data_IF_135659905283
#
_entry.id   IF_135659905283
#
_cell.length_a   1.000
_cell.length_b   1.000
_cell.length_c   1.000
_cell.angle_alpha   90.00
_cell.angle_beta   90.00
_cell.angle_gamma   90.00
#
_symmetry.space_group_name_H-M   'P 1'
#
loop_
_entity.id
_entity.type
_entity.pdbx_description
1 polymer ?
#
# COMPACT_ATOMS: atom_id res chain seq x y z
N UNK A 1 -6.70 13.59 -16.62
CA UNK A 1 -7.68 13.22 -16.03
C UNK A 1 -7.13 12.48 -14.80
N UNK A 2 -7.62 12.99 -13.40
CA UNK A 2 -7.06 11.33 -12.83
C UNK A 2 -7.89 10.27 -12.78
N UNK A 3 -6.84 9.18 -12.97
CA UNK A 3 -7.36 8.33 -12.72
C UNK A 3 -8.55 7.81 -11.35
N UNK A 4 -10.24 6.91 -12.13
CA UNK A 4 -11.12 6.75 -11.06
C UNK A 4 -10.38 5.73 -9.79
N UNK A 5 -10.35 5.39 -8.79
CA UNK A 5 -9.90 4.67 -7.87
C UNK A 5 -11.09 4.31 -7.04
N UNK A 6 -12.10 3.23 -7.68
CA UNK A 6 -13.10 2.77 -6.80
C UNK A 6 -12.86 1.80 -6.22
N UNK A 7 -12.16 0.91 -6.36
CA UNK A 7 -11.37 -0.39 -6.28
C UNK A 7 -9.91 -0.81 -6.14
N UNK A 8 -9.36 -1.50 -5.00
CA UNK A 8 -8.16 -1.47 -4.82
C UNK A 8 -8.08 -2.96 -4.77
N UNK A 9 -7.44 -3.86 -5.52
CA UNK A 9 -7.54 -5.10 -4.88
C UNK A 9 -5.49 -5.78 -4.27
N UNK A 10 -5.57 -5.94 -2.68
CA UNK A 10 -4.89 -6.15 -2.47
C UNK A 10 -4.19 -7.81 -3.06
N UNK A 11 -2.77 -7.87 -2.84
CA UNK A 11 -2.19 -9.09 -3.16
C UNK A 11 -0.88 -9.33 -2.86
N UNK A 12 -0.21 -10.47 -2.20
CA UNK A 12 1.16 -11.08 -2.10
C UNK A 12 1.69 -10.83 -3.57
N UNK A 13 2.91 -9.93 -3.52
CA UNK A 13 3.72 -9.94 -4.56
C UNK A 13 4.52 -11.24 -5.00
N UNK A 14 4.74 -12.14 -4.00
CA UNK A 14 5.32 -13.72 -4.00
C UNK A 14 4.37 -14.63 -4.33
N UNK A 15 3.22 -14.58 -4.68
CA UNK A 15 2.45 -15.16 -5.13
C UNK A 15 1.61 -15.74 -6.36
N UNK A 16 2.40 -15.59 -7.89
CA UNK A 16 2.56 -15.17 -8.69
C UNK A 16 0.98 -15.71 -9.63
N UNK A 17 0.92 -17.26 -8.87
CA UNK A 17 -0.68 -17.45 -9.52
C UNK A 17 -1.68 -15.93 -8.98
N UNK A 18 -1.65 -15.23 -7.85
CA UNK A 18 -1.83 -14.18 -7.63
C UNK A 18 -2.34 -12.92 -8.39
N UNK A 19 -0.92 -12.58 -8.74
CA UNK A 19 -0.36 -11.61 -9.58
C UNK A 19 -1.13 -11.65 -10.84
N UNK A 20 -0.81 -13.18 -11.59
CA UNK A 20 -1.05 -13.30 -12.96
C UNK A 20 -2.86 -13.39 -12.68
N UNK A 21 -3.65 -13.17 -12.35
CA UNK A 21 -5.33 -13.51 -12.00
C UNK A 21 -5.72 -11.76 -11.30
N UNK A 22 -4.92 -10.83 -11.35
CA UNK A 22 -5.55 -9.47 -10.86
C UNK A 22 -6.81 -8.79 -11.90
N UNK A 23 -6.28 -9.11 -13.32
CA UNK A 23 -6.80 -8.63 -14.38
C UNK A 23 -8.91 -9.19 -14.24
N UNK A 24 -8.89 -10.70 -13.62
CA UNK A 24 -10.07 -11.20 -13.83
C UNK A 24 -11.13 -10.34 -13.31
N UNK A 25 -10.32 -9.40 -11.88
CA UNK A 25 -10.83 -8.95 -11.00
C UNK A 25 -11.50 -7.42 -11.69
N UNK A 26 -11.05 -6.85 -12.82
CA UNK A 26 -10.68 -5.26 -13.22
C UNK A 26 -10.44 -4.39 -12.05
N UNK A 27 -9.66 -4.46 -11.04
CA UNK A 27 -9.45 -3.50 -10.37
C UNK A 27 -9.27 -2.05 -10.83
N UNK A 28 -9.52 -1.22 -10.63
CA UNK A 28 -8.85 0.11 -10.83
C UNK A 28 -7.22 0.42 -10.51
N UNK A 29 -7.12 -0.27 -9.54
CA UNK A 29 -5.44 -0.10 -8.63
C UNK A 29 -5.03 -1.65 -8.04
N UNK A 30 -4.11 -2.01 -8.29
CA UNK A 30 -3.60 -3.26 -7.34
C UNK A 30 -2.45 -2.69 -6.52
N UNK A 31 -2.72 -2.96 -5.40
CA UNK A 31 -1.64 -3.09 -4.15
C UNK A 31 -0.86 -4.61 -4.07
N UNK A 32 -0.05 -4.83 -4.36
CA UNK A 32 1.28 -5.44 -4.28
C UNK A 32 1.50 -5.27 -3.11
N UNK A 33 1.65 -6.30 -2.41
CA UNK A 33 1.66 -6.57 -0.85
C UNK A 33 3.03 -7.16 -0.60
N UNK A 34 4.12 -6.59 0.29
CA UNK A 34 5.18 -6.94 0.62
C UNK A 34 5.16 -6.84 2.33
N UNK A 35 3.91 -6.49 3.30
CA UNK A 35 3.83 -6.84 4.57
C UNK A 35 2.87 -7.49 4.73
N UNK A 36 1.97 -8.21 5.63
CA UNK A 36 1.61 -9.36 6.13
C UNK A 36 1.09 -10.69 4.93
N UNK A 37 0.81 -10.44 4.50
CA UNK A 37 0.80 -11.26 3.58
C UNK A 37 1.90 -12.34 2.72
N UNK A 38 3.03 -11.41 3.10
CA UNK A 38 4.50 -11.94 2.96
C UNK A 38 5.22 -12.43 4.54
N UNK A 39 5.61 -13.98 4.23
CA UNK A 39 6.07 -14.21 5.74
C UNK A 39 7.88 -13.67 5.61
N UNK A 40 8.30 -13.19 7.23
CA UNK A 40 9.16 -12.74 7.27
C UNK A 40 10.78 -13.31 6.56
N UNK A 41 10.71 -14.84 6.15
CA UNK A 41 11.92 -15.27 5.29
C UNK A 41 11.64 -14.67 4.14
N UNK A 42 10.92 -14.23 3.45
CA UNK A 42 10.40 -14.26 2.58
C UNK A 42 10.64 -12.88 1.87
N UNK A 43 10.26 -11.84 2.60
CA UNK A 43 10.76 -10.34 2.40
C UNK A 43 11.71 -9.83 1.55
N UNK A 44 12.81 -10.50 1.63
CA UNK A 44 14.20 -10.09 0.36
C UNK A 44 13.21 -11.17 -0.98
N UNK A 45 12.95 -11.99 -0.97
CA UNK A 45 12.55 -12.79 -2.46
C UNK A 45 11.38 -12.04 -3.21
N UNK A 46 10.67 -11.23 -2.13
CA UNK A 46 9.24 -10.81 -2.93
C UNK A 46 9.51 -9.40 -3.38
N UNK A 47 10.22 -8.48 -2.39
CA UNK A 47 10.93 -7.26 -3.23
C UNK A 47 12.06 -7.63 -4.51
N UNK A 48 12.32 -8.44 -4.79
CA UNK A 48 13.16 -8.61 -5.77
C UNK A 48 11.67 -8.94 -6.60
N UNK A 49 10.68 -9.50 -6.87
CA UNK A 49 9.72 -9.63 -7.73
C UNK A 49 8.73 -8.34 -8.16
N UNK A 50 8.62 -6.81 -7.27
CA UNK A 50 8.26 -5.82 -7.63
C UNK A 50 8.00 -5.51 -8.79
N UNK A 51 9.05 -4.87 -9.38
CA UNK A 51 9.53 -4.65 -10.89
C UNK A 51 8.72 -5.31 -11.82
N UNK A 52 9.05 -6.85 -11.66
CA UNK A 52 8.66 -7.73 -12.80
C UNK A 52 6.75 -7.94 -12.61
N UNK A 53 6.02 -7.69 -11.24
CA UNK A 53 4.98 -7.51 -10.63
C UNK A 53 3.76 -6.56 -11.08
N UNK A 54 5.24 -5.13 -10.84
CA UNK A 54 4.36 -3.72 -11.36
C UNK A 54 4.06 -4.02 -12.97
N UNK A 55 5.28 -4.08 -13.66
CA UNK A 55 4.86 -4.39 -14.97
C UNK A 55 4.22 -4.86 -15.91
N UNK A 56 3.74 -6.08 -15.30
CA UNK A 56 2.70 -6.77 -15.50
C UNK A 56 0.89 -6.69 -14.97
N UNK A 57 1.02 -6.16 -14.05
CA UNK A 57 0.12 -5.44 -13.67
C UNK A 57 -0.71 -3.97 -14.28
N UNK A 58 0.35 -3.29 -14.43
CA UNK A 58 0.83 -1.55 -15.63
C UNK A 58 0.23 -2.31 -17.10
N UNK A 59 0.89 -3.36 -17.67
CA UNK A 59 0.58 -3.93 -19.14
C UNK A 59 -1.51 -4.35 -19.26
N UNK A 60 -2.01 -4.90 -18.02
CA UNK A 60 -2.94 -5.52 -18.07
C UNK A 60 -4.16 -3.76 -17.05
N UNK A 61 -3.80 -2.89 -17.74
CA UNK A 61 -4.04 -1.41 -17.11
C UNK A 61 -4.65 -0.94 -16.19
N UNK A 62 -4.28 -1.69 -15.17
CA UNK A 62 -4.43 -1.18 -13.73
C UNK A 62 -3.21 -0.33 -12.94
N UNK A 63 -3.58 0.81 -12.36
CA UNK A 63 -2.72 1.51 -11.80
C UNK A 63 -2.33 0.63 -10.59
N UNK A 64 -0.67 0.25 -9.78
CA UNK A 64 0.24 -0.10 -9.46
C UNK A 64 0.34 0.68 -8.28
N UNK A 65 0.15 -0.04 -7.14
CA UNK A 65 0.90 0.84 -5.62
C UNK A 65 1.56 -0.91 -5.06
N UNK A 66 2.28 -0.25 -4.12
CA UNK A 66 2.90 -1.20 -3.29
C UNK A 66 2.83 -0.52 -1.67
N UNK A 67 2.29 -1.93 -1.13
CA UNK A 67 1.89 -1.48 0.48
C UNK A 67 3.62 -2.05 1.19
N UNK A 68 4.48 -1.62 1.29
CA UNK A 68 5.72 -1.80 2.20
C UNK A 68 5.53 -1.94 3.14
N UNK A 69 6.68 -2.90 4.06
CA UNK A 69 6.12 -3.47 5.50
C UNK A 69 6.93 -2.21 6.49
N UNK A 70 6.16 -1.93 7.13
CA UNK A 70 6.53 -0.73 8.36
C UNK A 70 7.80 -1.20 9.11
N UNK A 71 8.46 -2.15 9.00
CA UNK A 71 10.01 -2.77 9.56
C UNK A 71 11.15 -2.52 9.06
N UNK A 72 10.84 -2.36 7.51
CA UNK A 72 11.46 -2.43 6.66
C UNK A 72 11.57 -1.41 5.65
N UNK A 73 11.07 0.07 5.53
CA UNK A 73 10.54 1.17 4.93
C UNK A 73 11.33 1.11 4.18
N UNK A 74 12.88 1.10 4.44
CA UNK A 74 14.31 1.36 3.74
C UNK A 74 14.48 0.99 2.73
N UNK A 75 14.23 -0.90 3.05
CA UNK A 75 14.45 -2.06 2.26
C UNK A 75 13.58 -2.18 0.65
N UNK A 76 12.25 -1.63 1.50
CA UNK A 76 11.07 -1.13 0.27
C UNK A 76 11.13 -0.60 -0.25
N UNK A 77 11.40 0.52 0.12
CA UNK A 77 11.45 1.94 -0.84
C UNK A 77 12.34 1.83 -2.14
N UNK A 78 13.41 1.00 -1.85
CA UNK A 78 14.52 0.84 -3.08
C UNK A 78 13.85 -0.28 -3.74
N UNK A 79 12.99 -1.50 -3.64
CA UNK A 79 11.97 -1.62 -4.68
C UNK A 79 11.10 -1.44 -5.04
N UNK A 80 10.31 -0.47 -4.94
CA UNK A 80 9.29 0.67 -5.11
C UNK A 80 9.37 1.47 -6.44
N UNK A 81 10.68 2.04 -6.18
CA UNK A 81 10.60 3.08 -7.47
C UNK A 81 11.16 2.68 -8.66
N UNK A 82 9.94 2.69 -9.38
CA UNK A 82 9.57 2.37 -10.70
C UNK A 82 8.55 3.23 -11.66
N UNK A 83 8.41 3.14 -13.02
CA UNK A 83 7.75 3.96 -13.56
C UNK A 83 6.13 4.02 -13.58
N UNK A 84 6.54 2.08 -13.16
CA UNK A 84 4.99 1.69 -13.11
C UNK A 84 4.23 1.75 -12.29
N UNK A 85 4.67 2.28 -10.71
CA UNK A 85 4.30 2.35 -9.61
C UNK A 85 3.98 3.89 -9.40
N UNK A 86 2.51 4.21 -8.60
CA UNK A 86 2.30 5.66 -8.78
C UNK A 86 1.75 5.64 -7.35
N UNK A 87 1.75 4.59 -6.71
CA UNK A 87 2.01 5.05 -4.80
C UNK A 87 2.83 4.18 -4.05
N UNK A 88 2.87 4.28 -3.00
CA UNK A 88 3.18 3.37 -1.68
C UNK A 88 2.21 3.57 -0.74
N UNK A 89 1.90 2.35 -0.41
CA UNK A 89 0.64 2.25 0.51
C UNK A 89 1.52 1.95 2.24
N UNK A 90 1.59 2.90 3.38
CA UNK A 90 2.38 3.18 4.66
C UNK A 90 1.54 2.03 5.62
N UNK A 91 1.57 1.48 5.73
CA UNK A 91 0.91 0.40 7.18
C UNK A 91 1.25 1.42 8.21
N UNK A 92 0.93 1.19 9.13
CA UNK A 92 0.63 2.26 10.68
C UNK A 92 1.34 3.28 10.83
N UNK A 93 0.57 3.71 9.76
CA UNK A 93 1.00 5.14 9.78
C UNK A 93 0.19 5.79 11.03
N UNK A 94 1.12 6.51 12.12
CA UNK A 94 1.02 7.10 13.01
C UNK A 94 1.40 8.60 13.24
N UNK A 95 2.12 9.08 12.69
CA UNK A 95 2.96 10.06 12.63
C UNK A 95 3.05 11.02 11.14
N UNK A 96 3.30 12.47 11.58
CA UNK A 96 3.58 13.07 10.20
C UNK A 96 4.82 12.90 10.08
N UNK A 97 5.50 12.77 11.08
CA UNK A 97 7.50 12.83 11.37
C UNK A 97 8.02 10.97 10.14
N UNK A 98 6.90 9.93 10.11
CA UNK A 98 7.17 8.98 9.22
C UNK A 98 6.69 9.61 8.12
N UNK A 99 5.44 10.39 7.70
CA UNK A 99 5.36 10.46 6.18
C UNK A 99 6.58 11.23 5.84
N UNK A 100 7.26 12.66 6.73
CA UNK A 100 8.15 13.07 6.40
C UNK A 100 9.75 12.65 6.34
N UNK A 101 9.87 11.89 6.39
CA UNK A 101 11.07 10.35 6.69
C UNK A 101 10.59 9.55 5.36
N UNK A 102 9.59 9.47 4.91
CA UNK A 102 9.13 8.41 4.01
C UNK A 102 9.35 9.38 2.70
N UNK A 103 8.68 11.11 2.10
CA UNK A 103 8.66 11.68 1.33
C UNK A 103 10.14 12.04 1.03
N UNK A 104 10.80 12.45 1.93
CA UNK A 104 12.63 12.46 1.62
C UNK A 104 13.26 11.32 1.13
N UNK A 105 12.96 10.17 1.94
CA UNK A 105 13.51 8.67 0.71
C UNK A 105 12.96 8.76 -0.45
N UNK A 106 12.21 8.47 -0.39
CA UNK A 106 11.33 8.72 -2.20
C UNK A 106 12.00 9.80 -3.12
N UNK A 107 11.93 10.79 -2.59
CA UNK A 107 12.13 11.94 -3.41
C UNK A 107 13.45 11.84 -3.56
N UNK A 108 14.60 11.08 -2.65
CA UNK A 108 16.18 11.04 -3.10
C UNK A 108 16.57 9.94 -4.14
N UNK A 109 15.44 8.75 -3.95
CA UNK A 109 15.61 7.72 -4.69
C UNK A 109 14.69 7.81 -6.09
N UNK A 110 13.93 8.66 -6.54
CA UNK A 110 13.70 9.43 -7.56
C UNK A 110 14.27 9.86 -8.40
N UNK A 111 15.14 11.10 -7.63
CA UNK A 111 16.00 11.72 -8.33
C UNK A 111 17.13 10.74 -8.84
N UNK A 112 17.69 9.79 -8.02
CA UNK A 112 18.84 8.45 -8.27
C UNK A 112 18.48 7.87 -9.50
N UNK A 113 17.62 7.68 -9.68
CA UNK A 113 16.56 6.84 -10.91
C UNK A 113 16.25 8.16 -12.18
N UNK A 114 16.24 8.79 -11.79
CA UNK A 114 15.86 10.07 -12.65
C UNK A 114 14.12 10.06 -13.21
N UNK A 115 13.49 9.59 -12.30
CA UNK A 115 12.31 9.47 -12.03
C UNK A 115 11.75 10.62 -11.76
N UNK A 116 10.10 11.17 -12.39
CA UNK A 116 9.76 12.67 -12.46
C UNK A 116 9.80 12.65 -10.65
N UNK A 117 10.07 14.08 -9.93
CA UNK A 117 9.71 14.67 -8.68
C UNK A 117 8.61 14.26 -7.90
N UNK A 118 8.08 13.44 -7.49
CA UNK A 118 6.74 13.25 -6.34
C UNK A 118 5.85 12.37 -7.35
N UNK A 119 6.15 11.38 -8.34
CA UNK A 119 5.68 10.72 -8.91
C UNK A 119 4.93 9.84 -8.29
N UNK A 120 5.88 8.87 -7.30
CA UNK A 120 5.55 8.26 -6.28
C UNK A 120 4.70 9.02 -5.00
N UNK A 121 2.61 8.56 -4.99
CA UNK A 121 2.05 8.78 -4.00
C UNK A 121 2.69 8.51 -2.91
N UNK A 122 2.03 8.98 -1.37
CA UNK A 122 2.45 8.01 -0.11
C UNK A 122 0.98 7.99 0.21
N UNK A 123 0.15 6.63 0.59
CA UNK A 123 -1.16 6.25 1.22
C UNK A 123 -1.22 5.87 2.31
N UNK A 124 -0.94 6.86 3.78
CA UNK A 124 -1.19 6.57 4.67
C UNK A 124 -2.57 5.17 4.95
N UNK A 125 -2.19 4.47 5.86
CA UNK A 125 -2.88 3.23 6.19
C UNK A 125 -3.27 3.72 7.62
N UNK A 126 -4.68 3.89 8.21
CA UNK A 126 -4.95 4.41 9.40
C UNK A 126 -5.84 3.24 9.80
N UNK A 127 -4.69 2.24 10.82
CA UNK A 127 -4.74 1.16 11.06
C UNK A 127 -4.88 0.77 13.08
N UNK A 128 -4.26 1.84 13.21
CA UNK A 128 -3.85 2.34 15.11
C UNK A 128 -5.00 2.65 15.78
N UNK A 129 -4.89 3.26 16.99
CA UNK A 129 -5.56 4.06 17.52
C UNK A 129 -4.33 5.43 17.47
N UNK A 130 -3.50 5.24 17.73
CA UNK A 130 -2.25 6.61 17.24
C UNK A 130 -2.67 7.44 15.81
N UNK A 131 -2.78 6.09 14.86
CA UNK A 131 -3.09 6.71 13.44
C UNK A 131 -4.34 7.61 13.69
N UNK A 132 -5.59 7.11 14.02
CA UNK A 132 -6.83 7.55 13.79
C UNK A 132 -6.67 9.11 14.65
N UNK A 133 -6.24 9.35 16.01
CA UNK A 133 -6.00 10.13 16.42
C UNK A 133 -5.32 11.39 15.78
N UNK A 134 -4.38 11.33 15.39
CA UNK A 134 -3.53 11.97 14.01
C UNK A 134 -3.74 12.13 13.19
N UNK A 135 -4.84 11.60 12.51
CA UNK A 135 -4.85 11.46 10.81
C UNK A 135 -5.20 12.63 10.11
N UNK A 136 -5.84 14.07 10.78
CA UNK A 136 -5.46 14.78 9.99
C UNK A 136 -4.01 15.75 9.73
N UNK A 137 -3.19 15.09 11.11
CA UNK A 137 -1.76 15.61 10.64
C UNK A 137 -1.44 15.04 9.78
N UNK A 138 -1.43 13.47 9.93
CA UNK A 138 -0.62 12.95 8.67
C UNK A 138 -1.35 13.22 7.22
N UNK A 139 -2.91 13.14 7.32
CA UNK A 139 -3.15 13.61 5.49
C UNK A 139 -2.64 14.96 5.17
N UNK A 140 -2.27 15.98 6.24
CA UNK A 140 -1.73 17.29 5.51
C UNK A 140 -0.25 17.85 6.09
N UNK A 141 0.96 16.57 5.98
CA UNK A 141 1.94 16.42 6.25
C UNK A 141 2.64 16.35 4.91
N UNK A 142 2.17 15.94 3.63
CA UNK A 142 3.03 15.94 2.71
C UNK A 142 2.42 16.04 1.57
N UNK A 143 2.68 16.51 0.28
CA UNK A 143 2.38 17.15 -1.10
C UNK A 143 2.21 15.76 -1.84
N UNK A 144 2.87 14.56 -1.55
CA UNK A 144 2.62 13.37 -1.77
C UNK A 144 1.13 12.32 -1.46
N UNK A 145 0.29 12.92 -0.53
CA UNK A 145 -0.66 12.39 -0.12
C UNK A 145 -1.87 13.00 -0.83
N UNK A 146 -2.36 12.26 -2.07
CA UNK A 146 -3.26 12.44 -3.22
C UNK A 146 -4.66 11.30 -2.30
N UNK A 147 -4.52 10.52 -1.50
CA UNK A 147 -5.63 9.45 -1.78
C UNK A 147 -5.32 9.27 0.45
N UNK A 148 -5.85 9.42 0.76
CA UNK A 148 -5.95 9.37 2.28
C UNK A 148 -6.97 8.50 2.61
N UNK A 149 -7.24 7.89 4.15
CA UNK A 149 -8.42 6.72 4.86
C UNK A 149 -8.25 5.24 4.15
N UNK A 150 -7.44 5.13 3.81
CA UNK A 150 -7.47 3.29 3.71
C UNK A 150 -7.09 2.49 5.25
N UNK A 151 -8.26 2.33 5.44
CA UNK A 151 -8.58 1.69 6.87
C UNK A 151 -8.18 0.11 6.94
N UNK A 152 -7.12 -0.06 8.05
CA UNK A 152 -7.01 -1.09 8.21
C UNK A 152 -8.16 -1.73 9.63
N UNK A 153 -9.13 -2.40 8.92
CA UNK A 153 -9.86 -2.44 10.11
C UNK A 153 -9.57 -3.70 11.52
N UNK A 154 -9.11 -4.53 10.84
CA UNK A 154 -8.29 -5.70 10.97
C UNK A 154 -7.13 -5.33 12.10
N UNK A 155 -6.76 -4.85 12.17
CA UNK A 155 -5.51 -4.42 12.83
C UNK A 155 -6.01 -2.95 14.07
N UNK A 156 -7.10 -2.32 13.46
CA UNK A 156 -7.11 -1.13 13.88
C UNK A 156 -8.27 -1.83 15.32
N UNK A 157 -9.27 -2.77 14.94
CA UNK A 157 -9.80 -2.95 15.73
C UNK A 157 -8.92 -4.30 16.77
N UNK A 158 -7.93 -5.06 16.70
CA UNK A 158 -6.99 -5.28 17.09
C UNK A 158 -6.40 -4.47 18.44
N UNK A 159 -5.76 -3.40 17.88
CA UNK A 159 -5.17 -2.25 18.27
C UNK A 159 -6.01 -1.37 19.55
N UNK A 160 -7.63 -1.32 19.18
CA UNK A 160 -8.27 -0.90 20.13
C UNK A 160 -9.07 -1.86 21.06
N UNK A 161 -8.17 -2.78 21.17
CA UNK A 161 -8.25 -3.85 21.87
C UNK A 161 -10.41 -4.63 22.00
N UNK A 162 -10.68 -4.19 20.63
CA UNK A 162 -11.93 -4.86 20.54
C UNK A 162 -11.95 -6.09 19.91
N UNK A 163 -12.77 -6.60 20.10
CA UNK A 163 -13.20 -7.97 19.55
C UNK A 163 -14.31 -7.93 18.03
N UNK A 164 -14.51 -8.93 16.95
CA UNK A 164 -15.43 -9.28 16.42
C UNK A 164 -16.31 -10.03 17.04
N UNK A 165 -17.36 -9.71 16.86
CA UNK A 165 -18.17 -11.07 17.60
C UNK A 165 -18.44 -11.99 16.93
N UNK A 166 -17.87 -13.59 17.30
CA UNK A 166 -17.94 -14.31 16.73
C UNK A 166 -19.50 -15.08 16.05
N UNK A 167 -20.79 -14.42 16.43
CA UNK A 167 -22.16 -14.03 15.79
C UNK A 167 -21.82 -13.23 14.44
N UNK A 168 -20.96 -13.96 13.01
CA UNK A 168 -21.34 -13.41 12.10
C UNK A 168 -22.65 -12.96 11.94
N UNK A 169 -22.34 -12.09 11.23
CA UNK A 169 -23.17 -11.16 10.27
C UNK A 169 -23.13 -12.39 9.24
N UNK A 170 -23.45 -13.26 8.81
CA UNK A 170 -23.58 -14.09 7.58
C UNK A 170 -24.61 -13.30 6.54
N UNK A 171 -25.11 -12.53 6.61
CA UNK A 171 -25.82 -11.46 5.93
C UNK A 171 -24.61 -10.49 5.32
N UNK A 172 -23.85 -9.42 5.81
CA UNK A 172 -23.21 -8.69 5.55
C UNK A 172 -21.96 -8.39 4.24
N UNK A 173 -21.47 -9.91 4.21
CA UNK A 173 -20.90 -10.42 3.54
C UNK A 173 -21.14 -11.09 2.21
N UNK A 174 -22.56 -11.68 2.04
CA UNK A 174 -23.26 -12.33 1.08
C UNK A 174 -23.51 -11.34 0.15
N UNK A 175 -22.40 -10.93 -0.87
CA UNK A 175 -22.53 -10.40 -2.46
C UNK A 175 -23.48 -11.17 -2.81
N UNK A 176 -24.59 -10.90 -3.42
CA UNK A 176 -25.48 -11.52 -4.39
C UNK A 176 -24.83 -12.66 -5.67
#
# INVERSE_FOLDING_TARGET
>A
MSAVRRSMLFTPVNISRFVQNVWKHNPDMVVLDLEDSVAPGEKASARAMVQGASQYVARCGMEVAVRINHNTVADDCDAVIWPEICAVVLPKAESPDQIGVLDTLLTKLEGERMISDRSVEIMPMIETALGVQNAYDIASSSQRIKLFGVLGEADLTADLGASFDALQTQDVLAYP
#
